data_IF_425648269309
#
_entry.id   IF_425648269309
#
_cell.length_a   1.000
_cell.length_b   1.000
_cell.length_c   1.000
_cell.angle_alpha   90.00
_cell.angle_beta   90.00
_cell.angle_gamma   90.00
#
_symmetry.space_group_name_H-M   'P 1'
#
loop_
_entity.id
_entity.type
_entity.pdbx_description
1 polymer ?
#
# COMPACT_ATOMS: atom_id res chain seq x y z
N UNK A 1 -20.48 7.92 3.52
CA UNK A 1 -20.48 7.34 2.07
C UNK A 1 -19.24 7.52 1.90
N UNK A 2 -18.31 6.60 1.40
CA UNK A 2 -17.00 7.25 0.93
C UNK A 2 -16.92 7.56 -0.77
N UNK A 3 -15.93 8.36 -1.06
CA UNK A 3 -15.48 8.93 -2.01
C UNK A 3 -14.83 7.17 -2.83
N UNK A 4 -14.32 6.91 -2.32
CA UNK A 4 -12.73 5.62 -2.51
C UNK A 4 -12.94 4.52 -1.48
N UNK A 5 -14.26 4.00 -0.75
CA UNK A 5 -14.26 2.86 -0.16
C UNK A 5 -12.96 2.06 -0.10
N UNK A 6 -13.00 1.80 1.10
CA UNK A 6 -11.34 0.99 1.60
C UNK A 6 -11.73 0.15 2.43
N UNK A 7 -10.72 -1.18 3.06
CA UNK A 7 -10.72 -1.89 3.91
C UNK A 7 -9.23 -1.97 4.43
N UNK A 8 -9.52 -2.68 5.95
CA UNK A 8 -8.10 -2.83 7.01
C UNK A 8 -8.46 -3.94 7.32
N UNK A 9 -6.62 -4.85 7.17
CA UNK A 9 -6.99 -6.01 7.65
C UNK A 9 -4.81 -6.15 8.13
N UNK A 10 -5.25 -7.20 8.87
CA UNK A 10 -3.65 -7.25 9.28
C UNK A 10 -2.95 -8.15 8.50
N UNK A 11 -1.61 -7.95 7.81
CA UNK A 11 -0.94 -8.88 6.89
C UNK A 11 0.44 -9.60 7.98
N UNK A 12 0.83 -11.17 7.11
CA UNK A 12 2.09 -11.09 7.62
C UNK A 12 2.89 -11.19 6.49
N UNK A 13 3.42 -10.70 6.07
CA UNK A 13 4.17 -10.64 4.58
C UNK A 13 5.58 -11.13 4.66
N UNK A 14 6.13 -12.20 4.44
CA UNK A 14 7.61 -12.80 3.78
C UNK A 14 8.21 -11.86 3.66
N UNK A 15 7.75 -10.60 2.52
CA UNK A 15 9.01 -10.07 2.15
C UNK A 15 8.08 -8.51 2.04
N UNK A 16 9.10 -7.33 2.17
CA UNK A 16 8.32 -6.14 1.89
C UNK A 16 9.53 -5.05 0.55
N UNK A 17 9.25 -3.53 0.38
CA UNK A 17 10.07 -3.45 -0.27
C UNK A 17 10.13 -2.08 0.33
N UNK A 18 11.43 -1.89 0.55
CA UNK A 18 12.56 -0.64 0.76
C UNK A 18 11.66 1.03 0.71
N UNK A 19 12.51 2.01 1.13
CA UNK A 19 12.27 3.10 0.68
C UNK A 19 13.03 3.04 -0.70
N UNK A 20 14.04 2.35 -0.87
CA UNK A 20 14.91 2.50 -2.12
C UNK A 20 14.33 1.53 -3.24
N UNK A 21 13.43 1.11 -3.05
CA UNK A 21 12.81 -0.08 -4.07
C UNK A 21 13.29 -1.46 -3.62
N UNK A 22 13.99 -1.98 -3.36
CA UNK A 22 14.78 -2.86 -2.88
C UNK A 22 13.60 -4.00 -2.05
N UNK A 23 13.59 -5.35 -2.51
CA UNK A 23 12.76 -6.49 -1.87
C UNK A 23 13.50 -6.62 -0.82
N UNK A 24 13.07 -6.64 0.35
CA UNK A 24 13.69 -7.01 1.74
C UNK A 24 13.04 -8.23 2.38
N UNK A 25 13.66 -9.29 2.68
CA UNK A 25 13.02 -10.31 3.52
C UNK A 25 12.94 -9.67 4.99
N UNK A 26 11.27 -10.56 5.70
CA UNK A 26 10.84 -9.82 6.46
C UNK A 26 11.43 -10.73 7.54
N UNK A 27 11.84 -10.34 9.27
CA UNK A 27 12.20 -11.11 10.41
C UNK A 27 11.11 -12.41 10.31
N UNK A 28 11.32 -13.34 10.52
CA UNK A 28 10.51 -14.50 11.02
C UNK A 28 10.89 -15.55 11.62
N UNK A 29 10.46 -16.82 12.50
CA UNK A 29 11.03 -17.42 13.13
C UNK A 29 9.78 -18.26 13.67
N UNK A 30 9.96 -19.53 14.80
CA UNK A 30 8.60 -20.37 15.22
C UNK A 30 7.66 -19.16 16.46
N UNK A 31 8.52 -18.61 17.01
CA UNK A 31 8.24 -17.61 17.96
C UNK A 31 7.77 -16.18 17.52
N UNK A 32 8.45 -15.80 16.12
CA UNK A 32 8.44 -14.28 15.78
C UNK A 32 7.09 -14.36 14.42
N UNK A 33 6.44 -13.20 14.72
CA UNK A 33 5.74 -13.21 13.76
C UNK A 33 5.32 -11.70 13.37
N UNK A 34 5.81 -10.86 12.87
CA UNK A 34 5.65 -9.52 12.62
C UNK A 34 4.36 -9.26 11.28
N UNK A 35 3.47 -8.76 12.31
CA UNK A 35 2.01 -8.17 11.73
C UNK A 35 2.19 -6.77 11.26
N UNK A 36 1.53 -6.29 10.12
CA UNK A 36 1.29 -4.85 10.39
C UNK A 36 -0.55 -4.70 9.76
N UNK A 37 -1.13 -3.59 10.11
CA UNK A 37 -2.35 -3.17 9.57
C UNK A 37 -2.05 -2.39 7.95
N UNK A 38 -2.67 -2.58 7.05
CA UNK A 38 -2.60 -2.05 6.03
C UNK A 38 -4.20 -1.78 5.39
N UNK A 39 -4.30 -0.66 5.07
CA UNK A 39 -5.80 -0.47 4.49
C UNK A 39 -5.47 -0.56 2.83
N UNK A 40 -6.24 -1.25 2.89
CA UNK A 40 -6.03 -1.55 0.89
C UNK A 40 -7.54 -0.70 0.36
N UNK A 41 -7.58 0.01 -1.06
CA UNK A 41 -8.49 0.27 -1.41
C UNK A 41 -9.02 -0.94 -1.80
N UNK A 42 -10.82 -1.01 -1.96
CA UNK A 42 -11.78 -2.52 -2.46
C UNK A 42 -11.19 -3.10 -3.30
N UNK A 43 -11.32 -4.40 -3.92
CA UNK A 43 -11.07 -4.95 -5.20
C UNK A 43 -11.60 -4.19 -6.62
N UNK A 44 -12.89 -3.88 -6.25
CA UNK A 44 -14.25 -3.59 -6.96
C UNK A 44 -13.99 -1.91 -7.13
N UNK A 45 -12.95 -1.33 -6.61
CA UNK A 45 -12.79 0.13 -5.78
C UNK A 45 -11.44 0.45 -7.19
N UNK A 46 -10.65 0.31 -7.26
CA UNK A 46 -9.67 0.19 -7.37
C UNK A 46 -9.11 0.73 -8.94
N UNK A 47 -8.71 1.88 -9.60
CA UNK A 47 -8.17 2.36 -10.54
C UNK A 47 -10.16 2.87 -10.69
N UNK A 48 -10.75 2.58 -10.15
CA UNK A 48 -12.46 3.30 -10.98
C UNK A 48 -12.51 4.82 -10.63
N UNK A 49 -13.41 5.54 -11.15
CA UNK A 49 -13.96 6.56 -11.50
C UNK A 49 -14.55 6.84 -9.99
N UNK A 50 -13.93 7.61 -8.84
CA UNK A 50 -14.33 8.51 -7.87
C UNK A 50 -16.28 8.35 -7.84
N UNK A 51 -16.60 8.10 -6.61
CA UNK A 51 -18.09 8.09 -6.39
C UNK A 51 -18.10 9.37 -5.61
N UNK A 52 -19.58 10.17 -5.84
CA UNK A 52 -19.49 11.91 -4.96
C UNK A 52 -18.97 12.69 -5.20
N UNK A 53 -18.11 12.66 -6.54
CA UNK A 53 -17.34 13.94 -7.15
C UNK A 53 -18.37 14.44 -8.49
N UNK A 54 -18.05 16.21 -8.73
CA UNK A 54 -18.88 16.63 -9.33
C UNK A 54 -19.00 15.64 -10.74
N UNK A 55 -20.23 15.58 -11.65
CA UNK A 55 -19.99 15.06 -13.07
C UNK A 55 -19.02 15.01 -13.86
N UNK A 56 -18.62 16.68 -14.14
CA UNK A 56 -18.02 17.36 -14.98
C UNK A 56 -16.16 16.41 -14.77
N UNK A 57 -15.99 16.03 -13.19
CA UNK A 57 -14.63 14.95 -13.22
C UNK A 57 -14.51 13.90 -13.23
N UNK A 58 -15.86 13.58 -12.83
CA UNK A 58 -15.84 11.52 -12.92
C UNK A 58 -14.86 11.09 -13.63
N UNK A 59 -15.05 11.82 -15.37
CA UNK A 59 -13.67 11.03 -16.17
C UNK A 59 -12.64 11.23 -16.10
N UNK A 60 -12.46 12.39 -15.31
CA UNK A 60 -10.93 12.94 -15.18
C UNK A 60 -10.20 12.61 -13.56
N UNK A 61 -11.00 11.42 -13.04
CA UNK A 61 -11.32 10.77 -11.83
C UNK A 61 -10.67 9.64 -11.25
N UNK A 62 -9.55 9.07 -10.63
CA UNK A 62 -9.49 7.30 -10.05
C UNK A 62 -9.30 7.38 -8.71
N UNK A 63 -9.77 6.19 -8.33
CA UNK A 63 -9.64 5.75 -6.89
C UNK A 63 -8.28 5.36 -6.36
N UNK A 64 -6.98 6.02 -5.76
CA UNK A 64 -5.68 5.18 -6.32
C UNK A 64 -5.54 4.83 -4.99
N UNK A 65 -4.51 3.40 -4.57
CA UNK A 65 -3.82 3.12 -3.64
C UNK A 65 -2.51 3.95 -2.82
N UNK A 66 -2.94 4.67 -2.00
CA UNK A 66 -1.90 5.27 -1.31
C UNK A 66 -0.75 4.00 -0.58
N UNK A 67 0.20 4.46 0.39
CA UNK A 67 0.95 4.01 0.51
C UNK A 67 1.61 4.78 1.59
N UNK A 68 2.51 4.12 2.82
CA UNK A 68 3.27 4.67 3.92
C UNK A 68 4.05 3.57 4.15
N UNK A 69 5.15 4.30 5.03
CA UNK A 69 6.30 3.37 4.93
C UNK A 69 6.16 3.20 6.64
N UNK A 70 6.59 2.07 7.25
CA UNK A 70 6.17 1.57 8.63
C UNK A 70 7.60 0.73 8.73
N UNK A 71 8.22 0.59 10.05
CA UNK A 71 9.13 -0.28 10.20
C UNK A 71 8.96 -1.42 10.43
N UNK A 72 9.91 -2.60 10.37
CA UNK A 72 10.24 -3.71 9.93
C UNK A 72 11.23 -4.56 10.57
N UNK A 73 11.88 -5.32 10.61
CA UNK A 73 13.06 -6.48 11.44
C UNK A 73 13.06 -6.56 9.95
N UNK A 74 14.50 -6.78 8.88
CA UNK A 74 14.39 -7.02 7.45
C UNK A 74 15.58 -7.28 7.41
N UNK A 75 16.09 -8.20 6.22
CA UNK A 75 17.31 -8.17 5.65
C UNK A 75 16.97 -8.07 3.64
N UNK A 76 18.55 -8.02 3.38
CA UNK A 76 18.12 -8.20 1.62
C UNK A 76 18.14 -9.78 1.79
N UNK A 77 17.38 -10.01 0.67
CA UNK A 77 17.46 -11.43 -0.07
C UNK A 77 18.96 -11.91 -0.36
N UNK A 78 18.39 -13.08 0.10
CA UNK A 78 19.95 -14.21 -0.29
C UNK A 78 20.90 -13.53 -0.03
N UNK A 79 21.23 -12.36 1.16
CA UNK A 79 22.12 -11.94 1.68
C UNK A 79 22.25 -12.93 3.14
N UNK A 80 23.72 -13.40 3.39
CA UNK A 80 24.17 -13.57 4.92
C UNK A 80 24.59 -12.77 6.13
N UNK A 81 23.50 -11.19 5.75
CA UNK A 81 23.53 -10.45 7.05
C UNK A 81 23.10 -10.35 8.02
N UNK A 82 22.89 -9.67 9.30
CA UNK A 82 21.92 -9.79 10.50
C UNK A 82 20.85 -8.95 9.73
N UNK A 83 19.48 -8.98 10.50
CA UNK A 83 18.11 -8.49 10.46
C UNK A 83 18.99 -7.21 10.77
N UNK A 84 18.12 -6.17 10.72
CA UNK A 84 18.12 -4.75 11.13
C UNK A 84 17.09 -4.22 10.62
N UNK A 85 16.54 -2.64 11.28
CA UNK A 85 15.69 -2.62 11.51
C UNK A 85 15.33 -1.29 10.26
N UNK A 86 14.36 -1.82 9.04
CA UNK A 86 14.69 -0.67 7.92
C UNK A 86 13.10 -0.36 7.89
N UNK A 87 12.57 0.34 6.59
CA UNK A 87 11.42 0.78 6.65
C UNK A 87 11.03 -0.30 5.45
N UNK A 88 9.71 -0.59 5.63
CA UNK A 88 8.77 -1.47 4.28
C UNK A 88 7.83 -0.56 3.80
N UNK A 89 7.31 -0.21 2.80
CA UNK A 89 6.07 -0.13 1.89
C UNK A 89 5.02 -0.76 2.09
N UNK A 90 3.57 -0.38 3.00
CA UNK A 90 2.70 -1.02 3.15
C UNK A 90 1.43 -0.27 2.77
N UNK A 91 -0.03 -0.61 2.52
CA UNK A 91 -0.88 0.32 1.35
C UNK A 91 -1.78 0.49 2.82
N UNK A 92 -2.10 2.12 3.02
CA UNK A 92 -2.13 2.88 3.75
C UNK A 92 -3.58 3.70 3.81
N UNK A 93 -4.25 3.71 2.64
CA UNK A 93 -5.65 4.41 2.38
C UNK A 93 -6.03 4.19 1.06
N UNK A 94 -7.09 4.97 0.37
CA UNK A 94 -7.59 4.84 -0.88
C UNK A 94 -7.83 6.45 -0.58
N UNK A 95 -7.51 6.71 -1.96
CA UNK A 95 -7.54 8.04 -2.12
C UNK A 95 -8.49 8.62 -3.98
N UNK A 96 -9.13 9.42 -3.73
CA UNK A 96 -9.54 10.11 -5.14
C UNK A 96 -8.44 10.51 -5.63
N UNK A 97 -7.95 11.01 -6.68
CA UNK A 97 -7.30 11.82 -7.30
C UNK A 97 -7.56 12.35 -8.77
N UNK A 98 -7.48 13.33 -8.85
CA UNK A 98 -7.85 13.98 -10.23
C UNK A 98 -6.55 14.04 -11.28
N UNK A 99 -7.20 13.16 -12.51
CA UNK A 99 -5.68 13.36 -13.55
C UNK A 99 -6.75 14.26 -14.64
N UNK A 100 -6.17 15.55 -14.88
CA UNK A 100 -6.60 16.86 -15.76
C UNK A 100 -6.19 16.03 -16.93
N UNK A 101 -5.06 15.41 -16.99
CA UNK A 101 -4.41 14.84 -18.44
C UNK A 101 -5.15 13.89 -19.40
N UNK A 102 -6.67 13.48 -18.69
CA UNK A 102 -7.56 12.69 -19.19
C UNK A 102 -8.56 13.36 -20.01
N UNK A 103 -8.55 14.69 -20.18
CA UNK A 103 -9.39 15.55 -20.89
C UNK A 103 -9.04 15.82 -22.26
N UNK A 104 -8.52 15.20 -22.84
CA UNK A 104 -8.11 14.73 -24.24
C UNK A 104 -8.79 14.19 -25.07
#
# INVERSE_FOLDING_TARGET
>A
MECCPSETHYIAPRAGISRGGWLLEIYRDERTLQKFYQTACKDDVRDQPCHYIKHEYQPASRCVQRFSYVYAFVRFFNVSENFRLDYIRVKSSCSCELDLTLQD
#
